data_IF_343504996133
#
_entry.id   IF_343504996133
#
_cell.length_a   1.000
_cell.length_b   1.000
_cell.length_c   1.000
_cell.angle_alpha   90.00
_cell.angle_beta   90.00
_cell.angle_gamma   90.00
#
_symmetry.space_group_name_H-M   'P 1'
#
loop_
_entity.id
_entity.type
_entity.pdbx_description
1 polymer ?
#
# COMPACT_ATOMS: atom_id res chain seq x y z
N UNK A 1 -8.90 -44.76 -33.13
CA UNK A 1 -7.98 -43.94 -34.29
C UNK A 1 -9.18 -43.33 -35.20
N UNK A 2 -9.73 -41.72 -34.87
CA UNK A 2 -9.91 -40.96 -35.62
C UNK A 2 -9.72 -39.80 -35.40
N UNK A 3 -8.94 -39.22 -36.83
CA UNK A 3 -8.57 -37.97 -37.12
C UNK A 3 -9.77 -37.10 -37.36
N UNK A 4 -9.65 -35.63 -36.86
CA UNK A 4 -10.53 -34.93 -37.13
C UNK A 4 -9.56 -33.83 -38.23
N UNK A 5 -10.07 -33.49 -39.46
CA UNK A 5 -9.52 -32.51 -40.20
C UNK A 5 -10.16 -31.16 -40.08
N UNK A 6 -9.10 -29.91 -39.67
CA UNK A 6 -9.49 -28.75 -39.62
C UNK A 6 -9.35 -28.06 -40.92
N UNK A 7 -10.43 -27.13 -41.31
CA UNK A 7 -10.99 -26.71 -42.25
C UNK A 7 -10.57 -25.11 -41.97
N UNK A 8 -9.85 -24.81 -43.36
CA UNK A 8 -9.17 -23.32 -43.23
C UNK A 8 -9.59 -22.68 -44.44
N UNK A 9 -10.65 -21.76 -44.55
CA UNK A 9 -10.81 -20.78 -45.42
C UNK A 9 -11.99 -20.45 -45.32
N UNK A 10 -11.45 -19.09 -44.39
CA UNK A 10 -12.31 -17.94 -44.70
C UNK A 10 -11.31 -16.72 -44.42
N UNK A 11 -11.37 -15.60 -45.85
CA UNK A 11 -11.07 -14.80 -45.70
C UNK A 11 -10.61 -13.39 -45.06
N UNK A 12 -9.94 -12.90 -44.41
CA UNK A 12 -10.22 -11.86 -43.64
C UNK A 12 -10.23 -10.88 -44.29
N UNK A 13 -10.94 -9.61 -44.32
CA UNK A 13 -11.79 -8.81 -44.71
C UNK A 13 -10.26 -7.60 -44.74
N UNK A 14 -9.89 -6.90 -46.13
CA UNK A 14 -8.65 -5.73 -45.98
C UNK A 14 -9.59 -4.70 -45.67
N UNK A 15 -9.07 -4.12 -44.30
CA UNK A 15 -9.27 -2.69 -44.27
C UNK A 15 -8.08 -1.56 -44.62
N UNK A 16 -8.30 -0.68 -45.40
CA UNK A 16 -7.18 0.53 -46.33
C UNK A 16 -6.62 0.84 -44.97
N UNK A 17 -5.64 0.88 -45.29
CA UNK A 17 -4.34 1.89 -44.35
C UNK A 17 -4.21 3.17 -45.42
N UNK A 18 -4.50 3.84 -44.60
CA UNK A 18 -3.97 5.41 -45.14
C UNK A 18 -2.46 5.83 -44.79
N UNK A 19 -1.54 6.29 -45.87
CA UNK A 19 -0.50 6.47 -45.53
C UNK A 19 -0.09 7.82 -44.98
N UNK A 20 0.29 7.90 -43.85
CA UNK A 20 0.84 8.87 -43.24
C UNK A 20 2.41 9.72 -43.77
N UNK A 21 1.77 10.38 -44.62
CA UNK A 21 3.91 10.75 -45.31
C UNK A 21 4.23 11.50 -44.44
N UNK A 22 5.31 10.54 -43.92
CA UNK A 22 6.06 11.92 -43.23
C UNK A 22 7.31 13.22 -43.96
N UNK A 23 6.53 14.02 -43.53
CA UNK A 23 7.76 15.44 -43.92
C UNK A 23 8.76 15.80 -42.62
N UNK A 24 9.88 15.16 -42.77
CA UNK A 24 10.75 15.05 -42.16
C UNK A 24 11.12 16.68 -42.21
N UNK A 25 10.50 17.02 -41.66
CA UNK A 25 11.82 18.35 -40.86
C UNK A 25 13.51 17.74 -40.09
N UNK A 26 14.54 18.02 -40.78
CA UNK A 26 15.90 18.08 -40.58
C UNK A 26 15.80 19.35 -39.34
N UNK A 27 16.27 18.88 -37.86
CA UNK A 27 16.76 19.89 -37.14
C UNK A 27 17.70 18.69 -36.18
N UNK A 28 18.64 18.97 -35.95
CA UNK A 28 19.77 18.19 -35.12
C UNK A 28 19.56 18.62 -33.77
N UNK A 29 20.31 17.22 -33.15
CA UNK A 29 19.98 17.20 -31.41
C UNK A 29 21.34 17.84 -30.92
N UNK A 30 21.47 18.85 -30.16
CA UNK A 30 22.35 19.24 -29.55
C UNK A 30 22.12 18.57 -27.71
N UNK A 31 23.08 17.81 -27.14
CA UNK A 31 22.89 16.91 -25.95
C UNK A 31 24.01 18.33 -25.09
N UNK A 32 23.55 18.74 -23.99
CA UNK A 32 24.43 18.60 -23.05
C UNK A 32 24.56 20.59 -23.08
N UNK A 33 24.09 21.74 -22.14
CA UNK A 33 24.37 21.81 -20.79
C UNK A 33 23.95 22.78 -20.36
N UNK A 34 24.13 23.17 -19.18
CA UNK A 34 23.87 24.58 -17.96
C UNK A 34 23.66 25.57 -18.81
N UNK A 35 22.19 26.07 -18.25
CA UNK A 35 22.08 27.55 -18.31
C UNK A 35 20.99 27.87 -17.89
N UNK A 36 20.82 28.86 -17.02
CA UNK A 36 19.59 29.21 -16.33
C UNK A 36 18.36 29.52 -16.76
N UNK A 37 17.02 29.58 -16.23
CA UNK A 37 15.60 29.70 -16.40
C UNK A 37 15.30 30.76 -16.01
N UNK A 38 15.07 31.91 -16.46
CA UNK A 38 14.69 33.12 -15.66
C UNK A 38 13.25 33.00 -16.03
N UNK A 39 12.67 32.65 -15.19
CA UNK A 39 11.19 32.38 -14.96
C UNK A 39 10.13 33.55 -15.87
N UNK A 40 9.58 33.00 -16.62
CA UNK A 40 8.40 33.93 -17.83
C UNK A 40 7.54 33.19 -17.46
N UNK A 41 6.82 33.83 -17.09
CA UNK A 41 5.01 33.54 -17.04
C UNK A 41 4.50 33.89 -18.05
N UNK A 42 4.31 33.16 -18.99
CA UNK A 42 2.59 32.91 -19.32
C UNK A 42 2.77 31.63 -20.29
N UNK A 43 1.78 30.86 -20.25
CA UNK A 43 1.07 30.29 -21.39
C UNK A 43 1.80 28.90 -22.03
N UNK A 44 1.33 27.62 -21.56
CA UNK A 44 1.34 26.82 -22.69
C UNK A 44 0.30 25.54 -21.93
N UNK A 45 -1.02 26.33 -22.16
CA UNK A 45 -1.99 25.36 -22.31
C UNK A 45 -1.71 23.82 -23.32
N UNK A 46 -0.71 23.16 -23.26
CA UNK A 46 -1.24 21.97 -24.11
C UNK A 46 -2.33 21.02 -22.51
N UNK A 47 -3.51 20.49 -22.90
CA UNK A 47 -4.02 19.93 -21.91
C UNK A 47 -2.79 18.70 -22.21
N UNK A 48 -2.52 18.29 -20.65
CA UNK A 48 -1.98 16.91 -20.46
C UNK A 48 -3.38 16.45 -20.18
N UNK A 49 -3.62 14.93 -20.62
CA UNK A 49 -4.42 14.40 -19.79
C UNK A 49 -4.37 14.02 -18.42
N UNK A 50 -5.33 14.97 -17.19
CA UNK A 50 -4.90 15.32 -16.02
C UNK A 50 -5.03 13.52 -15.55
N UNK A 51 -3.87 12.75 -15.39
CA UNK A 51 -4.09 11.61 -14.74
C UNK A 51 -4.52 11.37 -13.40
N UNK A 52 -5.43 10.98 -13.15
CA UNK A 52 -6.12 11.17 -12.14
C UNK A 52 -5.82 9.74 -11.47
N UNK A 53 -4.96 9.98 -10.61
CA UNK A 53 -4.95 8.90 -9.27
C UNK A 53 -5.91 9.13 -8.06
N UNK A 54 -6.64 10.03 -8.35
CA UNK A 54 -8.16 10.89 -7.58
C UNK A 54 -9.28 10.20 -7.73
N UNK A 55 -9.33 9.11 -8.37
CA UNK A 55 -10.52 8.18 -8.67
C UNK A 55 -10.68 6.85 -7.90
N UNK A 56 -9.83 6.49 -7.27
CA UNK A 56 -9.79 5.32 -6.70
C UNK A 56 -10.09 5.12 -5.00
N UNK A 57 -10.73 4.03 -4.58
CA UNK A 57 -11.15 4.17 -3.76
C UNK A 57 -9.86 2.75 -2.78
N UNK A 58 -9.22 2.63 -3.95
CA UNK A 58 -8.29 1.29 -3.22
C UNK A 58 -6.64 1.80 -3.61
N UNK A 59 -6.21 1.56 -2.89
CA UNK A 59 -4.54 1.70 -3.08
C UNK A 59 -3.83 0.54 -3.05
N UNK A 60 -2.62 0.48 -3.47
CA UNK A 60 -1.45 -0.48 -3.89
C UNK A 60 -0.79 -0.23 -2.61
N UNK A 61 -0.81 -1.63 -1.96
CA UNK A 61 -0.10 -1.80 -0.54
C UNK A 61 1.36 -2.80 -0.66
N UNK A 62 1.64 -3.20 -2.01
CA UNK A 62 2.91 -3.77 -2.21
C UNK A 62 2.88 -3.57 -3.11
N UNK A 63 4.55 -3.72 -3.64
CA UNK A 63 4.30 -3.76 -4.87
C UNK A 63 5.96 -4.13 -5.82
N UNK A 64 5.94 -5.52 -6.25
CA UNK A 64 7.36 -5.84 -6.53
C UNK A 64 7.49 -6.02 -7.74
N UNK A 65 8.78 -5.64 -8.71
CA UNK A 65 8.99 -6.03 -10.01
C UNK A 65 10.45 -6.63 -10.02
N UNK A 66 10.34 -7.48 -10.98
CA UNK A 66 11.50 -7.54 -11.18
C UNK A 66 11.81 -7.96 -13.29
N UNK A 67 13.40 -7.57 -13.26
CA UNK A 67 13.86 -7.49 -14.34
C UNK A 67 14.93 -8.42 -14.43
N UNK A 68 15.02 -9.53 -15.75
CA UNK A 68 16.36 -10.20 -15.69
C UNK A 68 17.36 -10.01 -16.77
N UNK A 69 17.23 -8.68 -17.22
CA UNK A 69 18.44 -7.62 -17.63
C UNK A 69 19.05 -6.73 -16.69
N UNK A 70 19.99 -7.22 -15.82
CA UNK A 70 21.20 -6.10 -15.60
C UNK A 70 20.97 -4.63 -16.16
N UNK A 71 21.39 -4.86 -16.99
CA UNK A 71 21.64 -3.55 -18.20
C UNK A 71 20.09 -2.52 -17.81
N UNK A 72 18.77 -3.11 -17.78
CA UNK A 72 18.10 -2.58 -17.71
C UNK A 72 17.86 -2.53 -15.82
N UNK A 73 18.13 -2.94 -15.45
CA UNK A 73 18.43 -2.59 -13.73
C UNK A 73 18.95 -1.63 -13.64
N UNK A 74 20.07 -1.54 -13.98
CA UNK A 74 21.01 -0.26 -13.48
C UNK A 74 20.64 0.54 -14.12
N UNK A 75 20.29 0.97 -15.51
CA UNK A 75 19.50 2.28 -16.09
C UNK A 75 18.97 2.73 -15.52
N UNK A 76 17.18 2.11 -15.07
CA UNK A 76 16.38 2.05 -14.16
C UNK A 76 16.93 2.74 -12.78
N UNK A 77 17.80 1.92 -12.18
CA UNK A 77 18.52 2.61 -10.86
C UNK A 77 18.69 4.29 -11.05
N UNK A 78 20.06 4.20 -12.01
CA UNK A 78 20.58 5.69 -12.36
C UNK A 78 19.20 6.99 -12.17
N UNK A 79 17.86 5.87 -12.43
CA UNK A 79 16.48 7.56 -12.63
C UNK A 79 16.37 7.30 -11.25
N UNK A 80 16.10 5.91 -10.47
CA UNK A 80 15.54 5.94 -8.97
C UNK A 80 16.16 6.40 -7.93
N UNK A 81 17.43 6.50 -7.92
CA UNK A 81 18.63 6.79 -7.30
C UNK A 81 19.45 6.95 -7.12
N UNK A 82 20.10 8.32 -6.45
CA UNK A 82 21.60 8.71 -6.34
C UNK A 82 22.56 7.49 -5.97
N UNK A 83 22.36 6.29 -5.62
CA UNK A 83 23.19 5.12 -4.77
C UNK A 83 22.50 3.98 -5.79
N UNK A 84 23.22 3.94 -7.02
CA UNK A 84 22.43 2.72 -7.69
C UNK A 84 23.06 1.38 -7.01
N UNK A 85 24.28 1.46 -7.02
CA UNK A 85 25.16 0.40 -6.92
C UNK A 85 25.77 0.14 -5.62
N UNK A 86 26.55 -0.62 -4.78
CA UNK A 86 27.16 -0.66 -3.79
C UNK A 86 28.76 0.36 -4.09
N UNK A 87 28.82 1.63 -2.95
CA UNK A 87 29.88 2.64 -3.54
C UNK A 87 30.14 3.46 -5.20
N UNK A 88 28.76 3.27 -5.75
CA UNK A 88 28.55 3.89 -7.00
C UNK A 88 27.73 5.51 -6.72
N UNK A 89 28.11 6.01 -6.66
CA UNK A 89 27.15 7.63 -6.82
C UNK A 89 26.70 7.88 -7.94
N UNK A 90 25.87 8.06 -8.50
CA UNK A 90 25.13 8.88 -9.85
C UNK A 90 26.13 10.47 -9.74
N UNK A 91 26.58 10.57 -11.31
CA UNK A 91 27.32 11.67 -11.30
C UNK A 91 27.17 12.97 -11.38
N UNK A 92 26.17 13.00 -11.17
CA UNK A 92 25.19 14.72 -10.60
C UNK A 92 24.83 14.87 -9.36
N UNK A 93 25.40 15.60 -8.67
CA UNK A 93 25.14 16.22 -7.25
C UNK A 93 23.92 16.86 -6.72
N UNK A 94 23.34 17.50 -8.54
CA UNK A 94 22.28 18.31 -8.95
C UNK A 94 20.89 17.83 -9.19
N UNK A 95 21.03 16.18 -9.91
CA UNK A 95 19.94 15.46 -10.06
C UNK A 95 19.75 14.26 -9.32
N UNK A 96 18.10 14.64 -8.50
CA UNK A 96 18.36 13.82 -7.09
C UNK A 96 17.17 12.94 -7.76
N UNK A 97 17.19 11.45 -7.42
CA UNK A 97 16.34 10.22 -8.07
C UNK A 97 15.27 10.21 -7.65
N UNK A 98 14.10 9.55 -8.35
CA UNK A 98 12.61 9.79 -7.79
C UNK A 98 12.69 9.46 -6.22
N UNK A 99 13.50 8.32 -5.73
CA UNK A 99 13.35 7.79 -4.55
C UNK A 99 13.74 8.83 -3.66
N UNK A 100 15.27 9.59 -3.55
CA UNK A 100 15.33 11.10 -3.08
C UNK A 100 14.91 12.14 -3.05
N UNK A 101 14.05 12.67 -4.35
CA UNK A 101 13.02 13.29 -4.11
C UNK A 101 11.73 12.91 -3.37
N UNK A 102 11.06 11.93 -2.70
CA UNK A 102 9.93 11.52 -2.31
C UNK A 102 10.31 11.43 -0.82
N UNK A 103 11.99 11.99 -0.32
CA UNK A 103 12.52 11.53 1.13
C UNK A 103 12.99 10.63 1.83
N UNK A 104 12.93 9.52 0.31
CA UNK A 104 13.71 8.14 0.92
C UNK A 104 15.13 8.11 0.29
N UNK A 105 16.06 7.29 0.76
CA UNK A 105 17.03 6.86 0.71
C UNK A 105 17.55 5.50 1.19
N UNK A 106 18.18 5.15 0.07
CA UNK A 106 18.58 3.75 -0.36
C UNK A 106 20.12 3.49 0.45
N UNK A 107 19.99 2.37 1.30
CA UNK A 107 21.10 1.70 2.42
C UNK A 107 21.36 0.46 2.04
N UNK A 108 22.51 0.44 0.92
CA UNK A 108 23.28 -1.21 0.96
C UNK A 108 23.34 -2.02 1.72
N UNK A 109 23.54 -3.40 1.65
CA UNK A 109 24.05 -4.29 2.53
C UNK A 109 24.64 -5.39 2.90
N UNK A 110 25.32 -5.92 3.51
CA UNK A 110 26.01 -6.87 3.04
C UNK A 110 25.96 -8.37 2.87
N UNK A 111 24.35 -8.13 2.83
CA UNK A 111 23.51 -9.65 2.19
C UNK A 111 22.31 -9.21 0.78
N UNK A 112 22.79 -10.79 0.37
CA UNK A 112 21.77 -10.54 -0.53
C UNK A 112 20.55 -10.65 -0.22
N UNK A 113 19.20 -10.88 -0.94
CA UNK A 113 17.93 -10.41 -0.76
C UNK A 113 16.97 -11.68 -2.01
N UNK A 114 15.99 -12.33 -1.16
CA UNK A 114 15.82 -13.23 -2.36
C UNK A 114 16.38 -13.97 -3.28
N UNK A 115 17.61 -14.52 -2.85
CA UNK A 115 18.46 -14.96 -3.56
C UNK A 115 19.00 -14.34 -4.83
N UNK A 116 19.22 -13.26 -4.68
CA UNK A 116 20.16 -12.04 -5.46
C UNK A 116 21.25 -11.54 -4.38
N UNK A 117 22.29 -11.44 -4.99
CA UNK A 117 23.60 -11.51 -4.43
C UNK A 117 23.69 -10.16 -3.63
N UNK A 118 23.18 -9.32 -4.21
CA UNK A 118 23.28 -7.16 -3.91
C UNK A 118 21.87 -7.37 -2.69
N UNK A 119 21.85 -6.68 -2.13
CA UNK A 119 20.34 -5.54 -1.66
C UNK A 119 20.64 -4.18 -1.12
N UNK A 120 19.91 -3.43 -1.29
CA UNK A 120 19.55 -2.16 -0.14
C UNK A 120 18.12 -2.01 0.09
N UNK A 121 18.14 -1.82 1.05
CA UNK A 121 16.52 -1.06 1.82
C UNK A 121 16.56 0.14 1.53
N UNK A 122 15.37 0.37 1.00
CA UNK A 122 14.68 1.90 0.76
C UNK A 122 13.97 2.67 2.23
N UNK A 123 14.63 3.24 2.82
CA UNK A 123 14.22 3.98 3.91
C UNK A 123 14.15 5.33 4.15
N UNK A 124 13.26 5.82 5.02
CA UNK A 124 13.02 6.96 5.17
C UNK A 124 13.12 7.59 6.38
N UNK A 125 13.52 8.61 6.70
CA UNK A 125 13.94 9.03 8.17
C UNK A 125 12.56 9.27 8.86
N UNK A 126 12.10 8.79 10.18
CA UNK A 126 10.96 9.20 11.06
C UNK A 126 11.73 9.16 13.13
N UNK A 127 11.36 10.42 13.15
CA UNK A 127 11.52 10.61 14.39
C UNK A 127 13.37 11.23 14.46
N UNK A 128 13.73 9.88 15.11
CA UNK A 128 15.06 9.25 15.24
C UNK A 128 15.62 7.99 14.73
N UNK A 129 14.47 7.24 14.00
CA UNK A 129 15.12 5.77 13.51
C UNK A 129 14.60 6.04 11.98
N UNK A 130 15.01 4.99 11.38
CA UNK A 130 14.74 4.35 10.07
C UNK A 130 13.68 3.79 9.79
N UNK A 131 12.74 3.85 9.06
CA UNK A 131 11.54 2.96 8.62
C UNK A 131 11.49 2.52 7.67
N UNK A 132 11.80 1.57 7.06
CA UNK A 132 11.77 0.60 5.80
C UNK A 132 10.55 0.70 4.82
N UNK A 133 10.87 1.27 3.83
CA UNK A 133 9.52 1.60 2.86
C UNK A 133 9.92 0.42 1.59
N UNK A 134 11.03 -0.30 1.28
CA UNK A 134 11.30 -0.93 0.68
C UNK A 134 12.44 -1.50 0.41
N UNK A 135 12.65 -2.34 -0.95
CA UNK A 135 14.01 -2.65 -1.07
C UNK A 135 14.36 -2.86 -2.93
N UNK A 136 15.68 -2.55 -3.18
CA UNK A 136 16.39 -2.86 -4.47
C UNK A 136 17.31 -4.07 -4.36
N UNK A 137 17.09 -4.99 -4.63
CA UNK A 137 18.17 -6.36 -5.15
C UNK A 137 18.58 -6.32 -6.87
N UNK A 138 19.62 -6.94 -6.69
CA UNK A 138 20.57 -7.43 -8.12
C UNK A 138 21.37 -8.50 -8.27
N UNK A 139 21.38 -9.43 -9.41
CA UNK A 139 22.94 -10.14 -9.39
C UNK A 139 23.10 -10.28 -10.96
N UNK A 140 24.19 -10.46 -10.85
CA UNK A 140 25.21 -10.33 -12.42
C UNK A 140 24.77 -11.90 -12.96
N UNK A 141 24.38 -13.20 -12.26
CA UNK A 141 24.50 -14.30 -13.05
C UNK A 141 23.33 -15.14 -12.30
N UNK A 142 23.27 -16.53 -12.27
CA UNK A 142 22.30 -17.58 -11.57
C UNK A 142 21.19 -17.31 -12.27
N UNK A 143 20.36 -17.82 -11.48
CA UNK A 143 18.69 -18.25 -11.60
C UNK A 143 17.85 -17.02 -11.44
N UNK A 144 18.76 -15.69 -10.92
CA UNK A 144 18.03 -14.51 -10.67
C UNK A 144 19.00 -13.19 -11.10
N UNK A 145 19.48 -13.90 -11.96
CA UNK A 145 20.36 -12.45 -12.68
C UNK A 145 19.32 -11.78 -13.44
N UNK A 146 19.68 -10.28 -12.96
CA UNK A 146 18.66 -8.91 -13.43
C UNK A 146 18.64 -8.36 -12.08
N UNK A 147 17.52 -7.61 -11.74
CA UNK A 147 17.04 -7.17 -11.00
C UNK A 147 15.40 -7.31 -10.50
N UNK A 148 15.66 -6.42 -9.53
CA UNK A 148 14.46 -6.54 -8.10
C UNK A 148 14.61 -5.12 -7.91
N UNK A 149 13.22 -4.53 -7.37
CA UNK A 149 12.50 -3.14 -6.90
C UNK A 149 11.66 -3.35 -5.99
N UNK A 150 11.37 -3.08 -5.12
CA UNK A 150 10.29 -3.71 -4.18
C UNK A 150 9.34 -2.09 -3.11
N UNK A 151 8.30 -2.02 -2.65
CA UNK A 151 8.25 -1.08 -1.97
C UNK A 151 6.83 -1.72 -1.33
N UNK A 152 7.14 -1.32 0.31
CA UNK A 152 5.84 -2.03 1.14
C UNK A 152 4.97 -0.83 0.93
N UNK A 153 3.58 -1.67 1.75
CA UNK A 153 2.57 -0.63 2.20
C UNK A 153 2.80 1.00 2.49
N UNK A 154 3.52 1.04 3.30
CA UNK A 154 4.21 2.83 3.63
C UNK A 154 4.82 3.24 2.41
N UNK A 155 5.58 2.55 1.75
CA UNK A 155 6.62 2.99 0.53
C UNK A 155 5.35 3.76 -0.59
N UNK A 156 4.36 2.76 -1.34
CA UNK A 156 4.00 2.62 -2.03
C UNK A 156 2.73 4.21 -1.70
N UNK A 157 2.03 3.99 -0.60
CA UNK A 157 1.72 5.38 -0.16
C UNK A 157 1.92 6.62 -0.35
N UNK A 158 3.40 6.24 0.34
CA UNK A 158 4.22 7.52 0.38
C UNK A 158 4.06 8.30 -0.85
N UNK A 159 4.48 7.29 -2.09
CA UNK A 159 4.48 7.79 -3.64
C UNK A 159 2.98 7.94 -4.15
N UNK A 160 2.10 7.20 -3.66
CA UNK A 160 0.62 7.45 -4.15
C UNK A 160 -0.20 8.63 -3.46
N UNK A 161 0.51 9.02 -2.40
CA UNK A 161 -0.34 10.10 -1.64
C UNK A 161 0.17 11.28 -1.30
N UNK A 162 1.36 11.71 -0.88
CA UNK A 162 2.19 12.88 -0.44
C UNK A 162 3.13 13.40 -1.87
N UNK A 163 3.30 12.06 -2.99
CA UNK A 163 4.26 12.57 -4.34
C UNK A 163 3.81 11.85 -5.61
N UNK A 164 1.99 12.27 -5.55
CA UNK A 164 1.57 11.49 -6.97
C UNK A 164 2.37 11.53 -8.15
N UNK A 165 2.76 12.77 -8.50
CA UNK A 165 3.78 13.02 -9.88
C UNK A 165 4.91 12.21 -9.86
N UNK A 166 5.87 11.62 -8.56
CA UNK A 166 6.79 11.12 -8.70
C UNK A 166 6.53 9.69 -8.63
N UNK A 167 5.21 8.97 -8.14
CA UNK A 167 4.75 7.71 -8.71
C UNK A 167 4.60 7.09 -10.10
N UNK A 168 4.00 8.58 -10.98
CA UNK A 168 3.92 8.57 -12.08
C UNK A 168 5.13 8.53 -13.03
N UNK A 169 5.81 9.26 -12.97
CA UNK A 169 7.54 8.64 -13.09
C UNK A 169 8.23 7.65 -12.91
N UNK A 170 7.82 6.92 -11.51
CA UNK A 170 8.09 5.78 -11.36
C UNK A 170 7.38 4.92 -12.49
N UNK A 171 6.37 4.83 -12.73
CA UNK A 171 5.39 4.07 -13.56
C UNK A 171 6.27 4.32 -15.41
N UNK A 172 6.73 5.27 -15.50
CA UNK A 172 6.95 5.54 -16.64
C UNK A 172 8.15 5.06 -17.27
N UNK A 173 9.30 5.18 -15.88
CA UNK A 173 10.71 4.20 -16.16
C UNK A 173 10.53 2.70 -16.09
N UNK A 174 9.48 2.74 -15.23
CA UNK A 174 9.71 0.73 -14.84
C UNK A 174 8.87 -0.01 -16.26
N UNK A 175 8.12 1.11 -16.99
CA UNK A 175 7.03 0.67 -18.26
C UNK A 175 8.15 0.31 -19.70
N UNK A 176 9.10 1.70 -19.44
CA UNK A 176 10.18 2.22 -20.44
C UNK A 176 11.23 0.99 -20.68
N UNK A 177 11.84 0.43 -19.38
CA UNK A 177 12.42 -0.78 -18.72
C UNK A 177 11.90 -1.99 -18.95
N UNK A 178 10.84 -2.24 -19.41
CA UNK A 178 10.00 -3.29 -19.44
C UNK A 178 10.16 -4.18 -18.14
N UNK A 179 9.82 -3.73 -16.92
CA UNK A 179 10.01 -4.24 -15.48
C UNK A 179 8.37 -5.10 -15.54
N UNK A 180 8.66 -6.56 -15.20
CA UNK A 180 7.50 -7.29 -14.87
C UNK A 180 6.91 -7.18 -13.02
N UNK A 181 6.02 -7.13 -13.18
CA UNK A 181 5.61 -7.53 -11.49
C UNK A 181 5.17 -8.64 -11.30
N UNK A 182 6.13 -8.90 -10.30
CA UNK A 182 6.30 -9.98 -9.68
C UNK A 182 5.00 -10.84 -8.50
N UNK A 183 4.49 -9.96 -7.77
CA UNK A 183 3.81 -9.28 -6.91
C UNK A 183 3.34 -8.27 -6.49
N UNK A 184 1.89 -8.00 -6.67
CA UNK A 184 1.59 -6.42 -6.25
C UNK A 184 0.01 -6.99 -5.65
N UNK A 185 0.22 -6.23 -4.29
CA UNK A 185 -1.13 -6.41 -3.22
C UNK A 185 -1.78 -4.90 -3.49
N UNK A 186 -3.36 -5.29 -3.41
CA UNK A 186 -4.20 -3.85 -3.54
C UNK A 186 -5.17 -3.84 -2.29
N UNK A 187 -5.23 -2.73 -1.61
CA UNK A 187 -6.05 -3.00 -0.68
C UNK A 187 -7.02 -1.74 -0.81
N UNK A 188 -8.32 -2.75 -0.13
CA UNK A 188 -9.81 -1.46 0.30
C UNK A 188 -9.61 -1.56 1.49
N UNK A 189 -9.64 -0.59 2.27
CA UNK A 189 -9.96 -0.25 3.49
C UNK A 189 -11.54 0.39 3.64
N UNK A 190 -12.38 -0.05 5.05
CA UNK A 190 -13.31 0.26 4.99
C UNK A 190 -13.35 0.55 6.82
N UNK A 191 -13.90 2.33 6.61
CA UNK A 191 -13.49 2.48 7.90
C UNK A 191 -14.54 2.17 9.18
N UNK A 192 -14.16 1.58 10.04
CA UNK A 192 -14.43 1.29 11.53
C UNK A 192 -16.15 2.21 11.95
N UNK A 193 -16.70 2.89 11.81
CA UNK A 193 -17.93 3.60 11.44
C UNK A 193 -18.69 3.11 10.20
N UNK A 194 -17.92 3.10 8.77
CA UNK A 194 -19.25 2.48 7.92
C UNK A 194 -19.12 1.02 7.79
N UNK A 195 -17.92 0.37 8.79
CA UNK A 195 -17.68 -1.18 8.66
C UNK A 195 -19.00 -1.57 9.80
N UNK A 196 -19.45 -1.01 10.68
CA UNK A 196 -20.17 -1.04 11.58
C UNK A 196 -21.58 -0.68 11.54
N UNK A 197 -21.93 0.67 10.61
CA UNK A 197 -23.49 0.92 10.01
C UNK A 197 -23.52 -0.84 8.75
N UNK A 198 -22.32 -0.95 8.08
CA UNK A 198 -22.93 -1.97 7.51
C UNK A 198 -22.95 -3.25 7.98
N UNK A 199 -22.33 -3.57 9.28
CA UNK A 199 -22.87 -4.66 9.82
C UNK A 199 -21.24 -5.81 9.42
N UNK A 200 -20.05 -4.91 8.56
CA UNK A 200 -19.04 -5.72 8.73
C UNK A 200 -18.53 -6.02 9.70
N UNK A 201 -18.02 -6.95 9.42
CA UNK A 201 -16.81 -7.84 10.78
C UNK A 201 -15.70 -8.49 9.59
N UNK A 202 -14.71 -8.91 10.47
CA UNK A 202 -13.63 -9.84 9.54
C UNK A 202 -14.45 -11.17 9.95
N UNK A 203 -15.18 -11.46 11.37
CA UNK A 203 -16.24 -12.85 11.51
C UNK A 203 -17.30 -13.16 9.91
N UNK A 204 -18.17 -11.67 9.36
CA UNK A 204 -18.89 -12.07 8.79
C UNK A 204 -18.44 -11.87 7.63
N UNK A 205 -17.13 -11.05 6.95
CA UNK A 205 -16.64 -11.56 5.58
C UNK A 205 -15.90 -12.70 5.55
N UNK A 206 -15.60 -13.64 6.60
CA UNK A 206 -14.84 -14.82 6.48
C UNK A 206 -15.71 -16.06 6.23
N UNK A 207 -16.99 -15.70 6.73
CA UNK A 207 -18.22 -16.36 6.83
C UNK A 207 -19.16 -16.23 5.22
N UNK A 208 -19.07 -15.63 4.90
CA UNK A 208 -19.58 -15.04 3.19
C UNK A 208 -18.61 -15.21 2.67
N UNK A 209 -16.97 -15.34 2.51
CA UNK A 209 -16.19 -16.05 1.93
C UNK A 209 -16.19 -17.77 1.94
N UNK A 210 -16.37 -18.36 3.19
CA UNK A 210 -16.87 -19.71 2.99
C UNK A 210 -18.01 -20.28 2.67
N UNK A 211 -19.10 -19.52 2.77
CA UNK A 211 -20.22 -20.06 2.38
C UNK A 211 -20.70 -19.73 1.13
N UNK A 212 -20.82 -18.08 1.19
CA UNK A 212 -21.02 -17.24 0.12
C UNK A 212 -20.20 -17.18 -1.60
N UNK A 213 -18.82 -17.46 -1.33
CA UNK A 213 -18.39 -17.53 -2.65
C UNK A 213 -17.71 -15.89 -2.17
N UNK A 214 -17.69 -15.28 -1.25
CA UNK A 214 -17.65 -13.47 -1.94
C UNK A 214 -16.20 -12.98 -3.07
N UNK A 215 -15.02 -14.49 -2.37
CA UNK A 215 -13.80 -13.72 -2.91
C UNK A 215 -13.49 -15.12 -4.16
N UNK A 216 -14.37 -15.71 -4.51
CA UNK A 216 -14.63 -16.99 -5.44
C UNK A 216 -14.29 -16.14 -6.96
N UNK A 217 -14.01 -17.07 -7.75
CA UNK A 217 -13.93 -15.86 -9.34
C UNK A 217 -14.86 -16.42 -9.81
N UNK A 218 -15.31 -15.59 -10.68
CA UNK A 218 -16.16 -15.70 -11.54
C UNK A 218 -16.28 -16.53 -12.99
N UNK A 219 -14.71 -16.82 -13.13
CA UNK A 219 -14.02 -17.76 -14.03
C UNK A 219 -13.98 -19.11 -13.46
N UNK A 220 -14.67 -19.32 -11.99
CA UNK A 220 -14.22 -20.90 -11.62
C UNK A 220 -15.29 -21.97 -12.33
N UNK A 221 -14.46 -22.43 -13.35
CA UNK A 221 -15.21 -23.52 -14.22
C UNK A 221 -15.79 -24.64 -13.59
N UNK A 222 -14.42 -25.50 -12.09
CA UNK A 222 -15.04 -26.51 -11.40
C UNK A 222 -15.58 -26.10 -10.23
N UNK A 223 -16.99 -26.11 -10.02
CA UNK A 223 -17.17 -26.44 -8.98
C UNK A 223 -17.48 -27.02 -7.83
N UNK A 224 -16.71 -27.94 -8.26
CA UNK A 224 -15.61 -28.80 -6.93
C UNK A 224 -14.58 -28.34 -6.94
N UNK A 225 -13.73 -27.22 -7.02
CA UNK A 225 -12.43 -26.68 -6.41
C UNK A 225 -12.80 -25.93 -5.61
N UNK A 226 -12.56 -26.39 -4.41
CA UNK A 226 -12.48 -25.88 -2.94
C UNK A 226 -11.48 -24.18 -2.50
N UNK A 227 -11.67 -23.34 -2.43
CA UNK A 227 -10.95 -22.50 -1.40
C UNK A 227 -10.31 -22.79 -0.46
N UNK A 228 -9.31 -22.56 -0.14
CA UNK A 228 -8.27 -22.28 1.49
C UNK A 228 -8.57 -21.82 2.08
N UNK A 229 -8.91 -21.84 3.42
CA UNK A 229 -9.22 -20.82 4.53
C UNK A 229 -8.21 -21.17 5.97
N UNK A 230 -7.73 -19.71 6.27
CA UNK A 230 -6.97 -20.12 7.45
C UNK A 230 -6.99 -18.53 8.07
N UNK A 231 -6.62 -19.36 9.02
CA UNK A 231 -7.28 -17.82 10.42
C UNK A 231 -5.95 -17.26 11.18
N UNK A 232 -5.94 -16.33 11.46
CA UNK A 232 -4.14 -15.97 12.78
C UNK A 232 -4.78 -14.90 13.58
N UNK A 233 -4.51 -14.45 14.87
CA UNK A 233 -4.92 -13.54 15.47
C UNK A 233 -5.75 -15.01 17.00
N UNK A 234 -6.69 -13.97 17.67
CA UNK A 234 -7.60 -14.26 18.84
C UNK A 234 -8.92 -14.76 18.35
N UNK A 235 -9.37 -16.21 17.59
CA UNK A 235 -10.62 -16.62 17.30
C UNK A 235 -10.89 -17.35 18.01
N UNK A 236 -10.74 -17.78 19.19
CA UNK A 236 -10.57 -18.60 21.14
C UNK A 236 -12.25 -18.10 21.05
N UNK A 237 -12.96 -17.35 20.86
CA UNK A 237 -14.05 -16.78 21.56
C UNK A 237 -15.10 -17.60 20.50
N UNK A 238 -15.15 -17.12 19.29
CA UNK A 238 -15.45 -17.72 17.90
C UNK A 238 -15.41 -19.02 17.84
N UNK A 239 -14.19 -19.65 18.18
CA UNK A 239 -14.00 -21.08 17.44
C UNK A 239 -14.71 -22.02 19.03
N UNK A 240 -14.88 -20.93 19.92
CA UNK A 240 -15.33 -21.59 21.25
C UNK A 240 -16.84 -21.92 21.03
N UNK A 241 -17.69 -20.96 20.10
CA UNK A 241 -19.01 -20.58 20.20
C UNK A 241 -19.45 -19.95 21.13
N UNK A 242 -18.53 -19.55 21.84
CA UNK A 242 -18.83 -17.86 22.99
C UNK A 242 -19.30 -17.14 22.60
N UNK A 243 -19.20 -16.43 20.97
CA UNK A 243 -19.96 -15.89 20.34
C UNK A 243 -20.01 -16.09 19.21
N UNK A 244 -21.26 -15.69 18.70
CA UNK A 244 -21.23 -16.25 17.39
C UNK A 244 -21.11 -14.96 16.24
N UNK A 245 -20.29 -15.22 15.13
CA UNK A 245 -20.37 -14.39 13.92
C UNK A 245 -21.25 -12.68 14.15
N UNK A 246 -22.21 -13.32 14.02
CA UNK A 246 -23.57 -12.29 14.10
C UNK A 246 -23.63 -11.08 15.05
N UNK A 247 -23.00 -11.77 16.43
CA UNK A 247 -23.32 -10.98 17.77
C UNK A 247 -21.44 -10.11 17.96
N UNK A 248 -20.77 -10.61 17.07
CA UNK A 248 -19.36 -9.99 17.23
C UNK A 248 -19.49 -8.49 17.05
N UNK A 249 -18.79 -7.47 18.37
CA UNK A 249 -18.34 -6.43 18.42
C UNK A 249 -16.67 -5.84 18.67
N UNK A 250 -16.03 -5.45 17.13
CA UNK A 250 -14.78 -5.24 17.18
C UNK A 250 -14.08 -4.26 18.39
N UNK A 251 -15.20 -3.69 18.79
CA UNK A 251 -15.02 -3.09 19.76
C UNK A 251 -14.54 -3.52 21.03
N UNK A 252 -15.42 -4.34 21.59
CA UNK A 252 -15.49 -5.23 22.47
C UNK A 252 -14.44 -6.80 22.14
N UNK A 253 -14.90 -7.06 21.56
CA UNK A 253 -14.00 -8.95 21.27
C UNK A 253 -13.11 -9.18 20.61
N UNK A 254 -12.29 -9.75 20.66
CA UNK A 254 -10.93 -10.32 20.32
C UNK A 254 -9.98 -9.00 20.11
N UNK A 255 -9.49 -8.79 20.92
CA UNK A 255 -8.96 -7.27 20.96
C UNK A 255 -7.54 -7.32 20.53
N UNK A 256 -7.03 -8.79 20.54
CA UNK A 256 -5.78 -9.07 19.81
C UNK A 256 -5.67 -8.84 18.29
N UNK A 257 -6.88 -8.98 18.17
CA UNK A 257 -7.34 -8.84 16.79
C UNK A 257 -7.62 -10.35 16.03
N UNK A 258 -8.37 -9.93 14.67
CA UNK A 258 -8.82 -10.97 13.81
C UNK A 258 -8.25 -10.77 12.35
N UNK A 259 -7.58 -12.04 12.06
CA UNK A 259 -7.32 -12.18 10.06
C UNK A 259 -7.68 -13.31 10.01
N UNK A 260 -8.19 -12.40 8.78
CA UNK A 260 -8.71 -14.45 7.47
C UNK A 260 -7.93 -14.40 6.32
N UNK A 261 -7.40 -15.58 5.82
CA UNK A 261 -6.80 -15.73 5.20
C UNK A 261 -7.50 -16.32 4.32
N UNK A 262 -7.56 -16.15 2.59
CA UNK A 262 -8.56 -16.86 1.92
C UNK A 262 -7.80 -17.00 0.50
N UNK A 263 -7.72 -18.37 0.08
CA UNK A 263 -6.83 -19.15 -0.96
C UNK A 263 -5.21 -19.61 -0.16
N UNK A 264 -4.55 -19.88 -1.11
CA UNK A 264 -2.96 -20.64 -0.98
C UNK A 264 -1.71 -19.60 -1.55
N UNK A 265 -1.39 -18.67 -0.59
CA UNK A 265 -0.21 -17.73 -0.77
C UNK A 265 0.87 -18.47 -1.41
N UNK A 266 1.30 -19.48 -1.33
CA UNK A 266 2.31 -20.35 -1.68
C UNK A 266 2.42 -21.16 -2.98
N UNK A 267 0.81 -20.98 -3.51
CA UNK A 267 0.68 -21.67 -4.93
C UNK A 267 -0.58 -21.04 -5.83
N UNK A 268 -1.16 -19.98 -5.46
CA UNK A 268 -2.24 -19.24 -6.23
C UNK A 268 -1.66 -18.14 -6.67
N UNK A 269 -1.72 -17.90 -7.93
CA UNK A 269 -1.61 -16.66 -8.07
C UNK A 269 -2.72 -15.21 -7.73
N UNK A 270 -3.94 -15.45 -7.00
CA UNK A 270 -4.45 -15.02 -6.57
C UNK A 270 -4.50 -15.23 -4.46
N UNK A 271 -4.46 -14.17 -4.03
CA UNK A 271 -4.54 -14.65 -2.19
C UNK A 271 -5.10 -13.15 -2.10
N UNK A 272 -6.44 -13.60 -0.95
CA UNK A 272 -6.94 -12.76 -0.22
C UNK A 272 -6.69 -12.81 1.57
N UNK A 273 -6.74 -11.05 2.03
CA UNK A 273 -6.25 -11.36 3.47
C UNK A 273 -8.15 -9.68 3.94
N UNK A 274 -8.40 -10.60 5.22
CA UNK A 274 -8.98 -9.55 5.83
C UNK A 274 -9.09 -9.65 6.94
N UNK A 275 -8.72 -8.11 7.38
CA UNK A 275 -8.29 -8.01 9.25
C UNK A 275 -8.71 -6.77 10.12
N UNK A 276 -8.56 -6.94 10.98
CA UNK A 276 -9.13 -5.27 11.68
C UNK A 276 -7.75 -4.50 11.51
N UNK A 277 -7.49 -4.00 10.66
CA UNK A 277 -6.44 -3.03 10.48
C UNK A 277 -6.54 -1.88 11.54
N UNK A 278 -7.45 -1.62 12.44
CA UNK A 278 -7.76 -0.57 13.03
C UNK A 278 -6.99 -1.22 14.23
N UNK A 279 -6.97 -2.80 14.96
CA UNK A 279 -6.44 -3.58 16.02
C UNK A 279 -4.61 -3.67 15.78
N UNK A 280 -4.27 -3.61 14.41
CA UNK A 280 -3.23 -3.84 14.10
C UNK A 280 -2.42 -2.51 14.44
N UNK A 281 -2.96 -1.03 14.55
CA UNK A 281 -2.39 -0.04 14.43
C UNK A 281 -2.28 0.08 15.81
N UNK A 282 -3.36 0.08 16.16
CA UNK A 282 -4.06 0.90 17.82
C UNK A 282 -2.86 -0.49 18.82
N UNK A 283 -3.22 -1.38 18.50
CA UNK A 283 -2.75 -2.81 19.12
C UNK A 283 -3.73 -3.34 20.55
N UNK A 284 -3.83 -4.28 20.98
CA UNK A 284 -4.42 -4.56 21.79
C UNK A 284 -4.99 -3.82 22.94
N UNK A 285 -4.01 -2.73 23.40
CA UNK A 285 -4.76 -2.43 24.51
C UNK A 285 -4.81 -0.73 24.18
N UNK A 286 -4.89 -0.07 23.35
CA UNK A 286 -4.86 1.24 23.34
C UNK A 286 -5.90 1.70 22.93
N UNK A 287 -6.30 2.62 23.39
CA UNK A 287 -7.80 3.32 22.59
C UNK A 287 -8.56 2.56 22.59
N UNK A 288 -9.48 1.69 23.71
CA UNK A 288 -10.56 0.57 23.95
C UNK A 288 -11.80 0.77 23.01
N UNK A 289 -12.10 2.32 23.41
CA UNK A 289 -13.51 2.44 22.89
C UNK A 289 -13.48 2.76 21.37
N UNK A 290 -12.47 3.35 20.82
CA UNK A 290 -12.24 3.46 19.42
C UNK A 290 -12.89 3.26 18.21
N UNK A 291 -13.86 3.86 17.84
CA UNK A 291 -14.66 2.88 16.41
C UNK A 291 -13.23 3.05 15.29
N UNK A 292 -12.25 3.31 15.30
CA UNK A 292 -11.10 2.61 14.40
C UNK A 292 -10.50 1.59 14.87
N UNK A 293 -10.96 0.91 15.92
CA UNK A 293 -10.98 -0.49 15.92
C UNK A 293 -11.59 -1.43 15.34
N UNK A 294 -12.80 -0.99 14.44
CA UNK A 294 -13.41 -1.62 13.28
C UNK A 294 -13.18 -1.52 11.83
N UNK A 295 -12.51 -0.53 11.64
CA UNK A 295 -11.15 -0.53 10.75
C UNK A 295 -11.22 -1.78 10.18
N UNK A 296 -11.83 -2.28 9.11
CA UNK A 296 -10.97 -3.44 8.28
C UNK A 296 -10.38 -3.17 6.83
N UNK A 297 -9.56 -4.10 6.75
CA UNK A 297 -8.97 -3.90 5.28
C UNK A 297 -8.87 -5.02 4.52
N UNK A 298 -8.79 -4.63 3.72
CA UNK A 298 -9.70 -6.14 2.24
C UNK A 298 -8.65 -6.13 2.14
N UNK A 299 -7.36 -7.19 1.65
CA UNK A 299 -5.91 -6.92 0.76
C UNK A 299 -6.21 -7.81 -0.94
N UNK A 300 -5.68 -7.56 -1.78
CA UNK A 300 -5.66 -8.73 -2.92
C UNK A 300 -4.38 -8.28 -3.39
N UNK A 301 -3.73 -9.77 -3.00
CA UNK A 301 -2.48 -10.11 -3.00
C UNK A 301 -2.45 -10.95 -4.24
N UNK A 302 -1.94 -10.20 -5.47
CA UNK A 302 -1.43 -10.94 -6.80
C UNK A 302 0.02 -11.35 -7.58
N UNK A 303 0.21 -12.57 -7.47
CA UNK A 303 1.19 -13.18 -8.25
C UNK A 303 1.06 -13.83 -9.07
N UNK A 304 2.23 -14.16 -9.61
CA UNK A 304 2.63 -15.01 -10.90
C UNK A 304 2.74 -16.51 -10.61
N UNK A 305 2.55 -16.91 -9.26
CA UNK A 305 3.36 -18.32 -8.75
C UNK A 305 2.98 -19.62 -9.86
N UNK A 306 1.25 -19.68 -10.07
CA UNK A 306 0.51 -20.82 -10.57
C UNK A 306 0.63 -20.96 -11.74
N UNK A 307 0.03 -19.64 -13.01
CA UNK A 307 -0.10 -19.55 -14.13
C UNK A 307 1.22 -18.99 -15.17
N UNK A 308 2.08 -18.45 -13.98
CA UNK A 308 2.89 -17.65 -14.99
C UNK A 308 2.44 -16.30 -15.86
N UNK A 309 0.99 -16.17 -15.29
CA UNK A 309 0.17 -14.98 -15.66
C UNK A 309 0.99 -13.20 -15.71
N UNK A 310 0.49 -12.32 -16.61
CA UNK A 310 1.03 -11.41 -16.59
C UNK A 310 0.59 -10.43 -15.84
N UNK A 311 1.21 -9.72 -15.30
CA UNK A 311 0.01 -8.81 -14.53
C UNK A 311 0.73 -7.80 -15.04
N UNK A 312 -0.32 -6.77 -15.38
CA UNK A 312 -0.77 -5.46 -15.62
C UNK A 312 0.10 -4.18 -15.24
N UNK A 313 1.69 -3.42 -15.85
CA UNK A 313 1.53 -2.32 -14.75
C UNK A 313 1.01 -1.51 -14.56
N UNK A 314 -0.06 -1.35 -15.61
CA UNK A 314 -1.50 -0.61 -15.48
C UNK A 314 -1.91 -0.71 -13.87
N UNK A 315 -1.52 -1.74 -13.37
CA UNK A 315 -2.44 -1.53 -12.23
C UNK A 315 -2.10 -0.66 -11.50
N UNK A 316 -0.93 -0.31 -11.61
CA UNK A 316 -0.01 0.84 -10.43
C UNK A 316 -0.88 2.31 -10.86
N UNK A 317 -2.06 2.33 -11.69
CA UNK A 317 -2.52 3.83 -12.56
C UNK A 317 -4.44 3.15 -12.14
N UNK A 318 -4.39 2.06 -12.14
CA UNK A 318 -6.31 1.97 -11.88
C UNK A 318 -6.69 0.90 -11.05
N UNK A 319 -5.88 0.79 -9.69
CA UNK A 319 -6.22 -0.33 -8.86
C UNK A 319 -7.28 -1.10 -8.59
N UNK A 320 -8.40 -0.46 -8.94
CA UNK A 320 -9.70 -0.38 -8.64
C UNK A 320 -10.34 -1.16 -9.68
N UNK A 321 -10.05 -0.88 -10.80
CA UNK A 321 -10.60 -2.08 -11.73
C UNK A 321 -9.77 -3.94 -11.61
N UNK A 322 -8.10 -3.90 -10.74
CA UNK A 322 -7.57 -4.71 -10.78
C UNK A 322 -8.31 -5.84 -9.81
N UNK A 323 -8.29 -5.11 -8.55
CA UNK A 323 -8.77 -5.71 -7.30
C UNK A 323 -10.26 -6.38 -6.93
N UNK A 324 -11.15 -6.32 -7.86
CA UNK A 324 -12.18 -6.64 -7.94
C UNK A 324 -12.36 -7.42 -9.75
N UNK A 325 -11.30 -7.84 -10.11
CA UNK A 325 -11.23 -8.35 -11.64
C UNK A 325 -11.66 -9.79 -11.01
N UNK A 326 -12.87 -9.83 -12.00
CA UNK A 326 -13.56 -11.29 -12.37
C UNK A 326 -14.12 -11.97 -10.99
N UNK A 327 -14.65 -10.66 -10.05
CA UNK A 327 -15.42 -11.11 -8.68
C UNK A 327 -16.37 -10.12 -8.41
N UNK A 328 -17.44 -10.29 -9.09
CA UNK A 328 -18.54 -9.85 -9.06
C UNK A 328 -19.11 -9.27 -7.20
N UNK A 329 -18.63 -10.64 -6.43
CA UNK A 329 -19.22 -10.65 -5.22
C UNK A 329 -18.19 -8.91 -4.60
N UNK A 330 -16.65 -9.45 -4.77
CA UNK A 330 -15.81 -8.10 -4.05
C UNK A 330 -16.18 -7.06 -4.53
N UNK A 331 -16.89 -7.05 -6.07
CA UNK A 331 -17.11 -5.57 -6.54
C UNK A 331 -18.61 -4.74 -6.03
N UNK A 332 -19.64 -5.91 -5.49
CA UNK A 332 -20.28 -5.31 -4.84
C UNK A 332 -19.95 -4.01 -3.29
N UNK A 333 -18.97 -4.86 -2.57
CA UNK A 333 -18.43 -4.01 -1.54
C UNK A 333 -17.74 -2.95 -2.17
N UNK A 334 -17.28 -2.62 -2.99
CA UNK A 334 -16.88 -1.59 -3.40
C UNK A 334 -17.33 -0.19 -4.02
N UNK A 335 -18.92 -0.96 -4.88
CA UNK A 335 -19.91 -0.21 -5.08
C UNK A 335 -20.80 0.08 -4.24
N UNK A 336 -20.76 -0.22 -2.87
CA UNK A 336 -21.90 0.05 -2.12
C UNK A 336 -20.69 1.44 -1.11
N UNK A 337 -19.61 0.67 -1.10
CA UNK A 337 -18.62 1.75 -0.58
C UNK A 337 -18.81 3.65 -1.15
N UNK A 338 -18.79 2.91 -2.50
CA UNK A 338 -18.93 4.74 -3.32
C UNK A 338 -20.39 5.15 -3.33
N UNK A 339 -21.46 3.96 -3.51
CA UNK A 339 -22.47 4.81 -2.93
C UNK A 339 -23.07 5.48 -2.03
N UNK A 340 -22.20 5.04 -0.55
CA UNK A 340 -22.53 5.69 0.94
C UNK A 340 -21.60 6.90 1.24
N UNK A 341 -20.29 7.26 0.28
CA UNK A 341 -19.64 7.91 0.72
C UNK A 341 -19.07 8.40 -0.09
N UNK A 342 -18.89 9.81 -0.90
CA UNK A 342 -17.67 10.64 -1.85
C UNK A 342 -16.35 10.55 -1.95
N UNK A 343 -15.77 10.40 -2.94
CA UNK A 343 -14.54 10.03 -2.65
C UNK A 343 -13.49 10.77 -2.39
N UNK A 344 -13.99 12.67 -2.21
CA UNK A 344 -12.71 13.05 -1.48
C UNK A 344 -13.24 12.82 -0.26
N UNK A 345 -14.09 12.30 0.32
CA UNK A 345 -14.38 12.23 1.77
C UNK A 345 -13.51 10.35 1.60
N UNK A 346 -13.75 9.56 0.82
CA UNK A 346 -13.33 8.34 1.00
C UNK A 346 -11.30 8.68 1.37
N UNK A 347 -11.26 9.89 0.26
CA UNK A 347 -9.70 9.92 -0.06
C UNK A 347 -8.90 10.84 1.25
N UNK A 348 -9.73 11.65 1.67
CA UNK A 348 -9.41 12.59 2.92
C UNK A 348 -9.25 11.87 4.44
N UNK A 349 -9.76 11.01 4.54
CA UNK A 349 -9.72 9.34 5.56
C UNK A 349 -8.96 8.70 5.30
N UNK A 350 -8.53 8.08 4.10
CA UNK A 350 -7.35 7.60 3.53
C UNK A 350 -5.79 8.41 3.78
N UNK A 351 -6.07 9.57 3.43
CA UNK A 351 -4.83 10.16 3.54
C UNK A 351 -4.49 10.88 5.13
N UNK A 352 -5.33 10.66 6.40
CA UNK A 352 -5.99 11.12 7.68
C UNK A 352 -4.99 9.76 8.33
N UNK A 353 -5.80 8.25 7.39
CA UNK A 353 -5.08 7.27 8.24
C UNK A 353 -3.87 6.93 8.19
N UNK A 354 -3.19 7.25 6.61
CA UNK A 354 -1.73 7.10 6.22
C UNK A 354 -0.71 7.94 7.05
N UNK A 355 -1.56 9.21 7.51
CA UNK A 355 -0.45 10.27 8.50
C UNK A 355 -0.54 9.36 10.17
N UNK A 356 -1.72 8.54 10.36
CA UNK A 356 -1.68 7.72 11.62
C UNK A 356 -0.69 6.60 11.62
N UNK A 357 -0.69 5.90 10.33
CA UNK A 357 0.37 5.11 10.31
C UNK A 357 1.56 5.31 10.24
N UNK A 358 2.07 6.41 9.17
CA UNK A 358 3.17 6.59 9.31
C UNK A 358 3.77 7.49 10.31
N UNK A 359 2.97 8.32 11.53
CA UNK A 359 3.42 8.74 12.20
C UNK A 359 3.21 8.35 13.54
N UNK A 360 3.93 8.66 14.80
CA UNK A 360 4.10 8.13 16.23
C UNK A 360 2.66 8.66 16.54
N UNK A 361 1.64 7.75 16.98
CA UNK A 361 0.91 7.99 17.45
C UNK A 361 1.30 8.59 19.59
N UNK A 362 0.72 9.96 19.85
CA UNK A 362 1.20 10.12 21.20
C UNK A 362 -0.30 9.74 22.05
N UNK A 363 -1.31 8.84 22.11
CA UNK A 363 -2.02 8.59 22.66
C UNK A 363 -1.59 7.21 23.06
N UNK A 364 -0.99 6.38 22.28
CA UNK A 364 -0.22 4.98 22.66
C UNK A 364 1.01 5.21 23.38
N UNK A 365 2.15 6.66 23.06
CA UNK A 365 3.23 6.97 24.04
C UNK A 365 2.52 7.29 25.38
N UNK A 366 1.70 7.91 25.42
CA UNK A 366 1.14 8.32 26.83
C UNK A 366 0.40 6.80 27.53
N UNK A 367 0.12 5.83 27.05
CA UNK A 367 -0.47 4.62 27.27
C UNK A 367 0.76 3.91 28.36
N UNK A 368 1.88 3.48 26.84
CA UNK A 368 2.98 2.90 27.77
C UNK A 368 3.65 4.01 28.91
N UNK A 369 3.73 5.03 28.43
CA UNK A 369 4.38 5.39 29.75
C UNK A 369 3.69 5.72 30.84
N UNK A 370 2.21 5.33 31.37
CA UNK A 370 1.19 5.21 32.34
C UNK A 370 1.95 4.07 33.03
N UNK A 371 2.26 2.97 31.58
CA UNK A 371 2.01 1.34 32.29
C UNK A 371 3.54 1.28 32.93
N UNK A 372 3.98 1.87 31.95
CA UNK A 372 5.62 1.36 32.41
C UNK A 372 6.42 2.55 33.45
N UNK A 373 5.98 3.77 33.42
CA UNK A 373 6.51 4.99 34.55
C UNK A 373 5.57 5.27 35.64
N UNK A 374 4.40 5.23 35.34
CA UNK A 374 3.25 5.10 36.52
C UNK A 374 3.67 4.76 37.59
N UNK A 375 4.02 3.38 38.15
CA UNK A 375 4.40 3.38 39.45
C UNK A 375 5.33 3.87 39.92
N UNK A 376 6.54 4.50 38.68
CA UNK A 376 7.68 5.11 39.34
C UNK A 376 7.14 6.74 39.83
N UNK A 377 6.27 6.83 39.40
CA UNK A 377 6.20 8.30 38.93
C UNK A 377 5.38 8.85 40.44
N UNK A 378 4.55 7.44 40.91
CA UNK A 378 3.51 7.51 41.87
C UNK A 378 4.46 7.70 42.75
N UNK A 379 5.59 6.70 43.15
CA UNK A 379 6.49 6.52 44.06
C UNK A 379 7.30 8.06 44.35
N UNK A 380 7.40 8.42 43.08
CA UNK A 380 8.41 10.14 43.58
C UNK A 380 7.30 10.72 43.96
N UNK A 381 5.82 11.22 43.96
CA UNK A 381 4.97 11.35 44.48
C UNK A 381 4.82 11.77 45.82
N UNK A 382 4.73 10.27 46.55
CA UNK A 382 4.80 9.75 48.01
C UNK A 382 6.03 9.98 48.76
N UNK A 383 7.32 9.89 47.72
CA UNK A 383 9.02 10.86 48.40
C UNK A 383 8.55 12.27 48.85
N UNK A 384 7.40 12.75 48.49
CA UNK A 384 7.55 14.15 49.04
C UNK A 384 8.31 15.20 47.66
N UNK A 385 8.50 14.62 46.73
CA UNK A 385 8.62 15.58 44.95
C UNK A 385 7.43 16.01 44.67
N UNK A 386 7.28 17.31 44.02
CA UNK A 386 6.70 18.06 43.52
C UNK A 386 6.40 17.40 42.02
N UNK A 387 5.19 17.99 41.32
CA UNK A 387 4.78 17.20 39.73
C UNK A 387 6.13 18.44 38.77
N UNK A 388 6.78 19.43 39.88
CA UNK A 388 7.67 20.48 38.87
C UNK A 388 9.57 19.89 38.68
N UNK A 389 9.09 19.38 40.49
CA UNK A 389 10.62 18.16 40.14
C UNK A 389 10.73 16.65 39.40
N UNK A 390 9.51 16.15 39.72
CA UNK A 390 9.26 15.04 38.60
C UNK A 390 9.23 15.39 37.25
N UNK A 391 8.59 16.41 36.23
CA UNK A 391 8.89 16.67 35.14
C UNK A 391 10.31 17.09 34.96
N UNK A 392 11.10 17.98 35.67
CA UNK A 392 12.26 18.77 35.11
C UNK A 392 13.48 17.02 35.46
N UNK A 393 13.42 16.05 36.09
CA UNK A 393 14.18 14.87 36.33
C UNK A 393 13.63 13.91 35.12
N UNK A 394 12.26 13.49 34.53
CA UNK A 394 12.42 12.74 33.60
C UNK A 394 12.32 12.98 32.41
N UNK A 395 12.03 14.87 32.00
CA UNK A 395 12.06 15.45 30.86
C UNK A 395 13.96 15.18 29.99
N UNK A 396 13.73 14.95 28.81
CA UNK A 396 14.92 15.03 28.10
C UNK A 396 14.81 16.50 27.35
N UNK A 397 15.87 16.90 27.07
CA UNK A 397 16.20 18.31 26.43
C UNK A 397 15.22 18.90 25.28
N UNK A 398 14.77 17.64 24.20
CA UNK A 398 14.04 17.91 23.15
C UNK A 398 12.72 16.90 23.56
N UNK A 399 11.56 17.52 22.72
CA UNK A 399 9.78 16.48 22.78
C UNK A 399 10.29 15.67 21.35
N UNK A 400 9.38 14.91 21.46
CA UNK A 400 9.41 14.01 20.33
C UNK A 400 9.23 14.74 18.92
N UNK A 401 10.37 14.28 18.08
CA UNK A 401 9.94 14.81 16.78
C UNK A 401 8.79 14.24 15.70
N UNK A 402 8.17 14.91 15.13
CA UNK A 402 7.11 14.19 13.62
C UNK A 402 6.14 13.29 14.76
N UNK A 403 5.31 13.46 15.73
CA UNK A 403 4.30 12.78 15.72
C UNK A 403 2.62 12.99 15.42
N UNK A 404 1.83 12.11 15.55
CA UNK A 404 0.42 12.72 15.62
C UNK A 404 0.17 13.22 17.00
N UNK A 405 0.07 14.44 17.11
CA UNK A 405 -1.42 14.60 18.24
C UNK A 405 -2.80 14.22 17.98
N UNK A 406 -2.94 13.48 19.01
CA UNK A 406 -4.29 12.44 18.65
C UNK A 406 -4.90 12.68 20.36
N UNK A 407 -4.03 13.15 21.32
CA UNK A 407 -4.43 13.37 22.39
C UNK A 407 -5.91 14.36 23.06
N UNK A 408 -6.45 15.33 21.91
CA UNK A 408 -7.45 16.59 21.75
C UNK A 408 -8.76 15.61 20.31
N UNK A 409 -8.54 14.79 20.06
CA UNK A 409 -9.77 14.42 19.49
C UNK A 409 -10.47 14.20 20.22
N UNK A 410 -11.52 14.73 20.54
CA UNK A 410 -13.00 14.90 20.77
C UNK A 410 -13.43 15.46 20.12
N UNK A 411 -13.96 15.03 18.96
CA UNK A 411 -15.61 14.91 18.36
C UNK A 411 -15.20 14.46 16.77
N UNK A 412 -16.11 13.38 16.53
CA UNK A 412 -16.26 12.75 15.29
C UNK A 412 -16.66 13.89 14.37
N UNK A 413 -16.54 13.92 13.16
CA UNK A 413 -17.03 15.20 11.86
C UNK A 413 -18.74 14.97 12.20
N UNK A 414 -18.97 13.87 12.77
CA UNK A 414 -20.80 14.06 13.36
C UNK A 414 -21.31 14.80 14.58
N UNK A 415 -20.35 15.09 15.26
CA UNK A 415 -20.32 15.91 16.51
C UNK A 415 -20.36 17.15 16.25
N UNK A 416 -19.08 17.42 15.61
CA UNK A 416 -19.18 19.19 14.78
C UNK A 416 -20.41 19.77 14.67
N UNK A 417 -21.13 18.73 13.40
CA UNK A 417 -22.61 19.26 12.93
C UNK A 417 -23.14 19.38 13.57
N UNK A 418 -23.66 18.50 14.95
CA UNK A 418 -24.79 18.75 15.66
C UNK A 418 -24.07 19.99 16.71
N UNK A 419 -22.90 20.79 16.95
CA UNK A 419 -22.63 21.96 17.71
C UNK A 419 -23.18 23.33 16.81
N UNK A 420 -23.57 23.03 15.36
CA UNK A 420 -23.86 24.21 14.47
C UNK A 420 -25.02 24.54 14.52
N UNK A 421 -25.92 23.67 14.71
CA UNK A 421 -27.75 23.66 14.99
C UNK A 421 -28.02 23.45 15.86
N UNK A 422 -26.84 24.00 16.99
CA UNK A 422 -27.75 23.94 18.78
C UNK A 422 -27.28 25.51 18.92
#
# INVERSE_FOLDING_TARGET
MSTTIYNTDRPLKSVQTRPLVAVLGTKDTPYCNTGGYEVSKENSKLEKPSFNHQESITALDWLRLTTNDLKNYRDTMADLTINPEPNVKAQDEKCTGILEEAGMQVHWTEKGLHGYDHSASIKIWRDNDYLTVGNIAYSEGGRNKGGLFELTGVGCKVLQLEYPALWLELYNVLMLADWRISRVDIALDLSGDYAKEQGYTVPMLFKQAKNEGLFKSDAQRNPMMKQTFTTAGDWSDLACGNISSEAYDPIKDCPAGLTAYIGNRKSSDDFFRVYEKGKQLLGAMAEPESVDRGWIRIEHEMSRKATGRTIPLDVMLRPDEYFCAGRSNVRCIMEQLRAHRDLQAIQSWQRAQFKKEKGILLSRKVYWAKHTYGRLIHTLKEKGLTDSDIVERLSRTSGLKEFVFDLLEDSTPAEMMLKEVA
#
